data_IF_333383207113
#
_entry.id   IF_333383207113
#
_cell.length_a   1.000
_cell.length_b   1.000
_cell.length_c   1.000
_cell.angle_alpha   90.00
_cell.angle_beta   90.00
_cell.angle_gamma   90.00
#
_symmetry.space_group_name_H-M   'P 1'
#
loop_
_entity.id
_entity.type
_entity.pdbx_description
1 polymer ?
#
# COMPACT_ATOMS: atom_id res chain seq x y z
N UNK A 1 -20.86 -5.87 -8.64
CA UNK A 1 -20.14 -6.14 -10.16
C UNK A 1 -19.80 -4.97 -10.39
N UNK A 2 -20.39 -4.06 -11.06
CA UNK A 2 -20.62 -2.49 -12.07
C UNK A 2 -19.74 -2.09 -11.02
N UNK A 3 -20.02 -2.03 -9.78
CA UNK A 3 -19.41 -0.72 -8.38
C UNK A 3 -18.04 -0.74 -8.64
N UNK A 4 -17.91 -2.36 -8.01
CA UNK A 4 -16.57 -2.92 -8.14
C UNK A 4 -15.64 -2.25 -9.04
N UNK A 5 -15.76 -3.12 -10.49
CA UNK A 5 -15.19 -2.62 -11.60
C UNK A 5 -14.82 -1.24 -12.11
N UNK A 6 -15.87 -0.59 -11.77
CA UNK A 6 -15.73 1.00 -11.79
C UNK A 6 -14.19 1.29 -10.73
N UNK A 7 -14.51 1.03 -9.59
CA UNK A 7 -13.55 1.24 -8.36
C UNK A 7 -12.25 1.00 -9.09
N UNK A 8 -12.02 -0.03 -9.35
CA UNK A 8 -11.13 -0.71 -10.14
C UNK A 8 -10.43 -0.40 -10.98
N UNK A 9 -10.64 0.30 -12.34
CA UNK A 9 -10.43 1.02 -12.78
C UNK A 9 -10.48 3.10 -13.19
N UNK A 10 -11.09 2.89 -12.22
CA UNK A 10 -10.47 3.94 -11.66
C UNK A 10 -9.10 4.46 -11.08
N UNK A 11 -8.70 3.43 -10.12
CA UNK A 11 -7.81 3.32 -8.83
C UNK A 11 -6.74 2.36 -9.06
N UNK A 12 -6.58 1.20 -10.13
CA UNK A 12 -5.86 0.58 -9.60
C UNK A 12 -4.20 0.73 -10.61
N UNK A 13 -4.33 1.77 -11.55
CA UNK A 13 -3.15 2.15 -11.94
C UNK A 13 -2.43 3.14 -11.63
N UNK A 14 -3.49 4.22 -10.44
CA UNK A 14 -2.72 5.18 -9.81
C UNK A 14 -2.22 4.42 -8.42
N UNK A 15 -2.89 3.49 -7.82
CA UNK A 15 -2.92 3.11 -6.64
C UNK A 15 -1.55 1.98 -6.78
N UNK A 16 -0.89 1.44 -8.35
CA UNK A 16 0.25 0.58 -8.47
C UNK A 16 1.25 2.12 -8.75
N UNK A 17 1.22 2.89 -8.65
CA UNK A 17 2.26 4.69 -8.94
C UNK A 17 2.41 4.68 -8.19
N UNK A 18 1.34 4.63 -6.78
CA UNK A 18 1.71 5.66 -5.49
C UNK A 18 2.60 4.20 -4.92
N UNK A 19 2.05 2.89 -4.67
CA UNK A 19 2.76 2.08 -3.93
C UNK A 19 3.77 1.62 -4.66
N UNK A 20 4.30 2.38 -5.81
CA UNK A 20 5.53 2.18 -6.31
C UNK A 20 6.43 3.16 -5.65
N UNK A 21 6.25 4.43 -5.67
CA UNK A 21 6.84 5.22 -4.40
C UNK A 21 7.18 5.02 -3.30
N UNK A 22 6.35 4.23 -2.79
CA UNK A 22 6.45 3.76 -1.57
C UNK A 22 7.31 2.63 -1.61
N UNK A 23 7.69 2.03 -2.47
CA UNK A 23 8.48 0.68 -2.39
C UNK A 23 9.48 0.52 -3.25
N UNK A 24 9.77 1.31 -4.24
CA UNK A 24 10.99 1.41 -4.86
C UNK A 24 10.53 0.14 -5.81
N UNK A 25 9.72 -0.57 -5.44
CA UNK A 25 9.37 -2.07 -6.32
C UNK A 25 7.96 -1.87 -7.24
N UNK A 26 8.11 -2.13 -8.81
CA UNK A 26 7.16 -2.67 -9.57
C UNK A 26 6.21 -3.54 -9.12
N UNK A 27 7.13 -4.53 -9.23
CA UNK A 27 6.74 -5.74 -8.43
C UNK A 27 5.39 -5.71 -7.21
N UNK A 28 6.12 -5.11 -5.94
CA UNK A 28 5.73 -5.54 -4.93
C UNK A 28 4.22 -4.48 -4.46
N UNK A 29 4.29 -2.99 -5.71
CA UNK A 29 3.15 -2.45 -6.17
C UNK A 29 2.37 -3.04 -6.67
N UNK A 30 2.20 -3.40 -7.56
CA UNK A 30 1.05 -4.31 -8.46
C UNK A 30 0.42 -5.29 -7.43
N UNK A 31 1.82 -5.95 -6.61
CA UNK A 31 1.25 -7.00 -5.67
C UNK A 31 0.41 -6.44 -4.23
N UNK A 32 0.64 -4.63 -4.20
CA UNK A 32 -0.40 -4.51 -3.01
C UNK A 32 -1.55 -3.99 -3.66
N UNK A 33 -1.46 -3.51 -5.12
CA UNK A 33 -2.79 -3.49 -5.39
C UNK A 33 -3.95 -4.32 -5.52
N UNK A 34 -3.59 -5.69 -6.25
CA UNK A 34 -3.65 -7.31 -6.54
C UNK A 34 -4.60 -7.61 -4.99
N UNK A 35 -3.56 -7.12 -3.85
CA UNK A 35 -4.47 -7.34 -2.97
C UNK A 35 -5.28 -6.76 -2.20
N UNK A 36 -4.93 -5.60 -2.32
CA UNK A 36 -6.05 -4.41 -1.68
C UNK A 36 -7.21 -4.63 -2.28
N UNK A 37 -7.53 -5.00 -4.31
CA UNK A 37 -8.64 -5.17 -4.56
C UNK A 37 -9.33 -6.10 -4.15
N UNK A 38 -8.33 -7.38 -4.09
CA UNK A 38 -9.18 -8.81 -3.38
C UNK A 38 -9.41 -8.73 -2.68
N UNK A 39 -9.34 -7.91 -1.65
CA UNK A 39 -9.86 -7.96 -0.12
C UNK A 39 -11.11 -7.31 0.25
N UNK A 40 -10.89 -5.96 -1.22
CA UNK A 40 -12.27 -5.45 -1.45
C UNK A 40 -13.15 -6.25 -2.11
N UNK A 41 -13.35 -7.26 -3.04
CA UNK A 41 -14.09 -7.72 -3.00
C UNK A 41 -14.32 -9.08 -2.41
N UNK A 42 -13.88 -9.43 -0.96
CA UNK A 42 -14.25 -10.17 -0.35
C UNK A 42 -15.26 -9.74 0.68
N UNK A 43 -14.99 -8.31 0.68
CA UNK A 43 -15.75 -7.44 2.09
C UNK A 43 -16.50 -6.74 0.90
N UNK A 44 -16.61 -6.84 -0.22
CA UNK A 44 -17.67 -5.70 -1.15
C UNK A 44 -18.60 -5.08 -0.25
N UNK A 45 -19.88 -5.52 0.44
CA UNK A 45 -20.90 -5.48 0.86
C UNK A 45 -20.09 -3.58 1.97
N UNK A 46 -19.35 -4.13 2.66
CA UNK A 46 -18.69 -2.89 3.52
C UNK A 46 -18.12 -2.14 2.71
N UNK A 47 -17.39 -1.92 1.84
CA UNK A 47 -16.62 -1.25 1.07
C UNK A 47 -17.38 -0.77 0.08
N UNK A 48 -18.58 -1.43 -0.79
CA UNK A 48 -19.68 -0.17 -1.16
C UNK A 48 -20.32 0.57 -0.49
N UNK A 49 -20.59 0.57 0.95
CA UNK A 49 -21.05 1.02 2.45
C UNK A 49 -20.25 2.24 2.01
N UNK A 50 -18.76 1.95 2.31
CA UNK A 50 -18.08 2.88 2.84
C UNK A 50 -18.27 4.33 2.27
N UNK A 51 -18.08 5.49 3.22
CA UNK A 51 -18.12 6.96 2.29
C UNK A 51 -16.99 7.20 1.34
N UNK A 52 -15.86 6.68 1.56
CA UNK A 52 -14.74 6.49 0.36
C UNK A 52 -14.21 5.32 0.00
N UNK A 53 -15.06 4.41 -0.44
CA UNK A 53 -14.28 3.57 -1.24
C UNK A 53 -12.78 3.43 -1.89
N UNK A 54 -12.36 4.76 -2.50
CA UNK A 54 -11.37 4.52 -2.75
C UNK A 54 -10.12 4.84 -2.21
N UNK A 55 -10.68 5.80 -1.14
CA UNK A 55 -9.24 5.75 0.66
C UNK A 55 -8.92 3.93 1.09
N UNK A 56 -10.67 3.59 0.98
CA UNK A 56 -10.43 2.23 1.97
C UNK A 56 -9.53 1.80 1.25
N UNK A 57 -8.95 1.11 -0.43
CA UNK A 57 -8.59 0.40 -1.27
C UNK A 57 -7.14 0.48 -1.33
N UNK A 58 -7.08 2.47 -1.01
CA UNK A 58 -5.83 2.79 -0.92
C UNK A 58 -4.70 2.82 0.26
N UNK A 59 -5.82 2.82 1.46
CA UNK A 59 -4.77 2.58 2.71
C UNK A 59 -5.01 0.91 3.08
N UNK A 60 -5.54 -0.11 2.47
CA UNK A 60 -5.40 -1.74 1.99
C UNK A 60 -3.96 -1.65 1.50
N UNK A 61 -4.04 -0.59 0.08
CA UNK A 61 -2.71 -1.04 -0.52
C UNK A 61 -1.42 -0.53 -0.08
N UNK A 62 -1.67 0.82 0.50
CA UNK A 62 -0.34 1.17 1.61
C UNK A 62 0.07 0.24 2.83
N UNK A 63 -0.54 -0.57 3.47
CA UNK A 63 -0.46 -1.52 4.71
C UNK A 63 0.54 -2.45 3.70
N UNK A 64 -0.27 -3.17 2.97
CA UNK A 64 0.25 -4.30 2.05
C UNK A 64 1.68 -3.63 1.53
N UNK A 65 2.29 -2.65 0.90
CA UNK A 65 3.05 -1.95 1.06
C UNK A 65 4.29 -1.97 1.51
N UNK A 66 3.82 -1.29 2.60
CA UNK A 66 4.48 -0.41 4.03
C UNK A 66 4.88 -1.95 4.73
N UNK A 67 4.18 -2.87 5.09
CA UNK A 67 4.58 -4.55 5.36
C UNK A 67 5.80 -4.37 5.94
N UNK A 68 6.55 -4.75 7.08
CA UNK A 68 7.74 -5.04 7.07
C UNK A 68 7.99 -6.34 7.34
N UNK A 69 6.90 -7.35 7.16
CA UNK A 69 7.12 -9.05 6.08
C UNK A 69 8.19 -8.86 4.69
N UNK A 70 7.74 -7.69 3.89
CA UNK A 70 8.58 -7.38 3.47
C UNK A 70 10.29 -7.23 2.89
N UNK A 71 10.47 -6.71 4.05
CA UNK A 71 11.97 -6.66 4.42
C UNK A 71 12.61 -7.84 4.53
N UNK A 72 12.09 -9.18 5.05
CA UNK A 72 12.26 -10.48 5.46
C UNK A 72 12.51 -11.23 4.17
N UNK A 73 12.02 -10.80 3.00
CA UNK A 73 12.05 -11.99 1.79
C UNK A 73 13.19 -11.13 1.06
N UNK A 74 13.86 -12.60 0.83
CA UNK A 74 15.29 -12.75 0.16
C UNK A 74 15.09 -11.73 -1.33
N UNK A 75 16.20 -11.27 -1.30
CA UNK A 75 16.48 -10.01 -2.50
C UNK A 75 15.33 -9.16 -1.87
N UNK A 76 14.95 -8.40 -1.36
CA UNK A 76 14.49 -7.04 -0.70
C UNK A 76 15.57 -6.43 -0.81
N UNK A 77 16.91 -6.74 -0.24
CA UNK A 77 17.97 -5.72 0.10
C UNK A 77 19.03 -5.98 -1.64
N UNK A 78 18.53 -6.53 -2.58
CA UNK A 78 19.13 -6.27 -3.48
C UNK A 78 18.42 -5.53 -4.54
N UNK A 79 17.12 -5.70 -4.37
CA UNK A 79 15.78 -4.72 -5.56
C UNK A 79 16.18 -3.10 -4.52
N UNK A 80 16.13 -2.90 -3.22
CA UNK A 80 15.96 -1.11 -2.79
C UNK A 80 17.31 -1.18 -3.56
N UNK A 81 18.72 -1.75 -3.83
CA UNK A 81 19.72 -1.44 -4.27
C UNK A 81 19.86 -0.88 -5.67
N UNK A 82 18.93 -1.25 -6.44
CA UNK A 82 18.43 -1.02 -8.22
C UNK A 82 17.45 0.24 -8.34
N UNK A 83 17.44 0.57 -6.97
CA UNK A 83 16.11 1.84 -7.42
C UNK A 83 16.48 3.39 -7.89
N UNK A 84 15.80 3.24 -8.91
CA UNK A 84 16.71 4.02 -10.27
C UNK A 84 16.61 6.05 -9.58
N UNK A 85 17.25 6.89 -10.33
CA UNK A 85 17.08 8.12 -9.71
C UNK A 85 17.31 8.67 -8.43
N UNK A 86 17.71 9.85 -7.83
CA UNK A 86 18.09 10.31 -6.65
C UNK A 86 17.39 10.26 -5.29
N UNK A 87 15.85 10.52 -5.94
CA UNK A 87 15.00 10.61 -4.98
C UNK A 87 14.47 8.98 -4.78
N UNK A 88 13.80 8.44 -5.27
CA UNK A 88 13.55 6.54 -4.77
C UNK A 88 14.12 6.28 -3.18
N UNK A 89 15.61 6.01 -3.86
CA UNK A 89 16.50 5.22 -2.74
C UNK A 89 16.33 6.18 -1.12
N UNK A 90 16.32 7.62 -1.50
CA UNK A 90 16.27 8.28 -0.51
C UNK A 90 14.66 8.15 0.33
N UNK A 91 14.05 8.09 -0.52
CA UNK A 91 12.08 7.68 -0.07
C UNK A 91 12.05 6.51 0.40
N UNK A 92 12.55 5.44 -0.09
CA UNK A 92 12.67 4.03 0.44
C UNK A 92 13.39 4.08 1.67
N UNK A 93 14.42 4.39 1.89
CA UNK A 93 15.37 4.53 3.44
C UNK A 93 14.54 5.48 4.17
N UNK A 94 13.74 6.07 4.38
CA UNK A 94 12.52 6.61 5.06
C UNK A 94 11.92 5.79 5.88
N UNK A 95 11.69 5.71 7.30
CA UNK A 95 10.77 5.24 7.78
C UNK A 95 9.48 5.19 7.09
N UNK A 96 8.33 3.75 7.27
CA UNK A 96 7.05 3.78 6.62
C UNK A 96 6.20 4.67 7.03
N UNK A 97 5.80 5.10 8.21
CA UNK A 97 5.28 6.17 8.40
C UNK A 97 5.60 7.26 7.45
N UNK A 98 6.77 7.40 7.84
CA UNK A 98 7.21 9.01 6.91
C UNK A 98 6.91 9.13 5.24
N UNK A 99 7.13 7.91 4.93
CA UNK A 99 7.14 7.49 3.12
C UNK A 99 5.54 7.94 3.17
N UNK A 100 4.75 7.45 4.22
CA UNK A 100 3.08 7.28 3.72
C UNK A 100 2.78 8.99 3.84
N UNK A 101 3.07 9.69 5.30
CA UNK A 101 2.44 10.83 5.19
C UNK A 101 3.37 11.71 4.04
N UNK A 102 4.77 11.88 3.51
CA UNK A 102 5.11 12.76 1.98
C UNK A 102 4.19 12.17 1.04
N UNK A 103 3.86 10.96 1.03
CA UNK A 103 2.95 10.65 -0.12
C UNK A 103 1.40 11.27 -0.17
N UNK A 104 1.11 11.40 1.04
CA UNK A 104 0.15 11.92 1.18
C UNK A 104 -0.29 13.26 1.33
N UNK A 105 0.68 13.95 1.99
CA UNK A 105 0.50 15.17 2.15
C UNK A 105 1.43 16.19 0.97
N UNK A 106 2.46 15.68 0.61
CA UNK A 106 3.21 16.19 0.26
C UNK A 106 2.71 16.39 -1.90
N UNK A 107 2.49 15.03 -2.07
CA UNK A 107 2.70 14.49 -3.47
C UNK A 107 1.18 14.68 -3.83
N UNK A 108 0.22 13.94 -2.71
CA UNK A 108 -1.19 13.96 -3.22
C UNK A 108 -2.46 15.41 -2.81
N UNK A 109 -1.71 16.08 -1.92
CA UNK A 109 -2.03 17.18 -1.39
C UNK A 109 -3.20 17.37 -0.62
N UNK A 110 -3.33 16.34 0.00
CA UNK A 110 -4.10 16.04 1.04
C UNK A 110 -3.71 17.21 2.58
N UNK A 111 -4.78 17.44 3.15
CA UNK A 111 -4.60 18.59 3.98
C UNK A 111 -4.04 17.80 5.41
N UNK A 112 -3.38 18.38 6.48
CA UNK A 112 -2.83 17.40 7.95
C UNK A 112 -4.08 16.75 8.42
N UNK A 113 -5.41 17.15 8.44
CA UNK A 113 -6.26 16.21 8.94
C UNK A 113 -6.76 15.20 8.42
N UNK A 114 -6.74 14.95 6.74
CA UNK A 114 -7.09 13.84 6.22
C UNK A 114 -5.70 12.85 6.27
N UNK A 115 -4.83 13.76 6.29
CA UNK A 115 -3.61 12.88 5.84
C UNK A 115 -2.71 12.05 7.22
N UNK A 116 -3.58 12.77 8.68
CA UNK A 116 -3.71 12.55 9.87
C UNK A 116 -4.52 11.28 10.42
N UNK A 117 -5.73 11.62 9.42
CA UNK A 117 -7.07 10.29 9.70
C UNK A 117 -6.51 8.88 8.83
N UNK A 118 -5.92 9.10 7.56
CA UNK A 118 -5.45 8.11 6.96
C UNK A 118 -3.93 7.09 7.27
N UNK A 119 -3.40 8.22 8.14
CA UNK A 119 -2.20 7.52 9.15
C UNK A 119 -2.33 6.63 10.50
N UNK A 120 -3.66 6.90 10.75
CA UNK A 120 -4.09 6.82 11.97
C UNK A 120 -2.96 7.00 13.17
N UNK A 121 -2.93 8.90 13.11
CA UNK A 121 -1.88 9.38 13.70
C UNK A 121 -3.01 11.02 14.30
N UNK A 122 -2.37 11.13 15.19
CA UNK A 122 -2.69 12.11 15.44
C UNK A 122 -1.97 13.67 14.74
N UNK A 123 -2.36 14.91 14.54
CA UNK A 123 -2.29 15.71 13.08
C UNK A 123 -1.00 16.76 13.81
N UNK A 124 -0.25 16.62 15.01
CA UNK A 124 0.89 16.88 15.43
C UNK A 124 1.68 16.04 15.39
N UNK A 125 1.57 13.89 15.63
CA UNK A 125 2.24 13.41 14.88
C UNK A 125 2.53 13.76 13.79
N UNK A 126 1.32 14.00 12.76
CA UNK A 126 1.89 13.62 10.95
C UNK A 126 2.54 15.29 10.98
N UNK A 127 2.54 15.91 11.28
CA UNK A 127 2.81 17.05 11.18
C UNK A 127 4.40 17.03 11.70
N UNK A 128 4.74 16.54 12.85
CA UNK A 128 6.19 16.43 12.84
C UNK A 128 7.09 15.18 12.03
N UNK A 129 6.29 14.55 11.65
CA UNK A 129 6.65 13.53 11.07
C UNK A 129 7.09 14.47 8.96
N UNK A 130 6.07 14.83 8.64
CA UNK A 130 6.00 15.83 7.60
C UNK A 130 7.06 16.33 7.59
N UNK A 131 7.47 17.35 8.38
CA UNK A 131 8.43 18.48 8.68
C UNK A 131 9.84 17.81 8.64
N UNK A 132 10.44 16.32 9.43
CA UNK A 132 11.27 15.72 9.30
C UNK A 132 11.41 14.62 8.24
N UNK A 133 10.66 14.54 7.74
CA UNK A 133 11.03 13.75 5.93
C UNK A 133 11.55 15.07 5.21
N UNK A 134 11.03 16.11 5.36
CA UNK A 134 11.57 16.87 4.13
C UNK A 134 12.78 17.18 4.86
N UNK A 135 12.90 17.39 5.96
CA UNK A 135 14.54 17.92 6.36
C UNK A 135 15.36 16.62 5.28
N UNK A 136 15.25 15.31 5.89
CA UNK A 136 16.02 14.25 5.60
C UNK A 136 16.02 14.27 3.97
N UNK A 137 15.02 14.94 3.05
CA UNK A 137 14.91 14.20 1.74
C UNK A 137 15.81 15.70 1.26
N UNK A 138 15.37 17.04 1.77
CA UNK A 138 16.25 18.26 1.70
C UNK A 138 17.52 17.64 1.42
N UNK A 139 17.88 17.16 2.47
CA UNK A 139 19.47 16.87 3.46
C UNK A 139 20.24 15.84 2.01
N UNK A 140 19.30 15.41 1.51
CA UNK A 140 19.89 13.92 0.83
C UNK A 140 19.63 13.83 -0.80
N UNK A 141 18.86 14.86 -0.92
CA UNK A 141 18.48 14.80 -2.84
C UNK A 141 19.17 15.82 -3.24
N UNK A 142 19.82 16.00 -4.40
CA UNK A 142 20.77 17.25 -4.85
C UNK A 142 19.99 18.18 -5.67
N UNK A 143 18.62 17.64 -6.08
CA UNK A 143 17.79 18.89 -6.57
C UNK A 143 17.52 19.78 -5.54
N UNK A 144 17.14 18.71 -4.27
CA UNK A 144 16.17 19.27 -3.18
C UNK A 144 16.87 20.55 -2.25
N UNK A 145 18.48 19.90 -2.33
CA UNK A 145 19.37 20.58 -1.98
C UNK A 145 19.82 21.66 -2.15
N UNK A 146 19.74 21.95 -3.33
CA UNK A 146 19.97 22.81 -4.90
C UNK A 146 18.90 23.61 -4.39
N UNK A 147 17.94 23.59 -4.39
CA UNK A 147 16.16 23.94 -4.50
C UNK A 147 16.03 25.05 -3.45
N UNK A 148 15.90 26.41 -3.76
CA UNK A 148 15.16 27.57 -3.02
C UNK A 148 14.06 26.48 -1.77
N UNK A 149 13.59 26.95 -0.36
CA UNK A 149 13.04 26.40 0.35
C UNK A 149 11.26 26.32 -0.36
N UNK A 150 11.02 27.16 -0.76
CA UNK A 150 9.73 27.84 -1.17
C UNK A 150 9.00 27.08 -2.90
N UNK A 151 10.44 26.26 -3.40
CA UNK A 151 10.44 25.75 -4.17
C UNK A 151 10.55 24.37 -3.87
N UNK A 152 10.70 23.65 -3.14
CA UNK A 152 11.45 22.78 -2.83
C UNK A 152 9.98 21.28 -2.15
N UNK A 153 8.71 22.05 -2.87
CA UNK A 153 8.08 21.26 -2.38
C UNK A 153 6.90 20.92 -4.20
N UNK A 154 7.67 21.81 -4.99
CA UNK A 154 7.26 21.53 -6.57
C UNK A 154 8.41 20.87 -7.34
N UNK A 155 9.95 21.05 -7.04
CA UNK A 155 10.75 20.41 -7.05
C UNK A 155 10.57 18.83 -6.52
N UNK A 156 10.31 18.39 -5.36
CA UNK A 156 9.79 16.92 -5.01
C UNK A 156 8.80 16.10 -5.36
N UNK A 157 7.38 16.82 -6.15
CA UNK A 157 6.54 16.39 -6.91
C UNK A 157 6.94 16.45 -8.10
N UNK A 158 7.81 16.84 -9.03
CA UNK A 158 8.66 17.12 -10.37
C UNK A 158 8.76 15.69 -10.17
N UNK A 159 9.99 15.66 -9.34
CA UNK A 159 10.94 13.89 -9.04
C UNK A 159 9.93 12.84 -8.60
N UNK A 160 8.52 12.85 -8.21
CA UNK A 160 7.92 11.98 -8.03
C UNK A 160 7.27 11.78 -8.95
N UNK A 161 6.90 12.66 -10.11
CA UNK A 161 6.41 12.36 -11.15
C UNK A 161 7.34 11.95 -12.35
N UNK A 162 8.42 12.14 -12.42
CA UNK A 162 9.65 11.49 -13.09
C UNK A 162 9.67 10.16 -12.62
N UNK A 163 9.61 10.26 -11.12
CA UNK A 163 10.26 8.29 -10.73
C UNK A 163 8.37 7.49 -11.01
N UNK A 164 7.71 8.21 -11.13
CA UNK A 164 6.31 7.38 -11.19
C UNK A 164 6.03 7.02 -13.18
N UNK A 165 6.94 8.39 -13.91
CA UNK A 165 6.69 7.98 -15.49
C UNK A 165 7.38 6.76 -15.63
N UNK A 166 8.11 5.96 -14.64
CA UNK A 166 9.57 4.83 -15.08
C UNK A 166 8.35 3.66 -14.81
N UNK A 167 7.77 3.70 -14.43
CA UNK A 167 6.75 2.57 -13.63
C UNK A 167 5.43 2.28 -14.52
N UNK A 168 5.65 1.41 -15.39
CA UNK A 168 4.28 0.73 -15.91
C UNK A 168 3.81 -0.59 -14.98
N UNK A 169 2.41 0.29 -14.46
CA UNK A 169 1.36 -0.60 -13.69
C UNK A 169 1.07 -2.09 -14.73
N UNK A 170 1.19 -2.97 -14.23
CA UNK A 170 1.05 -4.38 -14.69
C UNK A 170 -0.73 -4.69 -13.88
N UNK A 171 -1.90 -3.78 -15.06
CA UNK A 171 -3.15 -4.40 -14.23
C UNK A 171 -3.62 -5.30 -14.94
N UNK A 172 -4.22 -6.29 -14.06
CA UNK A 172 -5.10 -7.27 -14.32
C UNK A 172 -7.05 -7.07 -14.72
N UNK A 173 -7.31 -7.67 -15.68
CA UNK A 173 -8.78 -8.07 -15.80
C UNK A 173 -9.26 -7.69 -14.41
N UNK A 174 -10.71 -7.29 -13.85
CA UNK A 174 -11.09 -6.73 -12.69
C UNK A 174 -11.91 -8.01 -12.70
N UNK A 175 -12.51 -8.67 -13.30
CA UNK A 175 -12.99 -9.95 -13.19
C UNK A 175 -11.58 -10.98 -12.68
N UNK A 176 -10.34 -11.19 -13.31
CA UNK A 176 -9.25 -12.20 -12.15
C UNK A 176 -9.47 -11.70 -10.96
N UNK A 177 -9.44 -10.39 -10.58
CA UNK A 177 -9.30 -10.08 -9.21
C UNK A 177 -10.40 -10.54 -8.52
N UNK A 178 -11.59 -10.67 -8.73
CA UNK A 178 -13.20 -11.32 -8.53
C UNK A 178 -12.69 -13.05 -8.45
N UNK A 179 -11.73 -13.41 -9.61
CA UNK A 179 -12.19 -14.71 -9.69
C UNK A 179 -11.00 -15.21 -8.32
N UNK A 180 -10.07 -14.28 -7.72
CA UNK A 180 -9.34 -15.27 -7.27
C UNK A 180 -9.32 -14.33 -5.62
N UNK A 181 -10.62 -13.32 -5.50
CA UNK A 181 -10.77 -13.49 -4.08
C UNK A 181 -12.16 -14.38 -3.90
N UNK A 182 -12.42 -14.82 -4.68
CA UNK A 182 -13.79 -16.42 -4.77
C UNK A 182 -12.91 -17.53 -4.41
N UNK A 183 -11.62 -17.61 -4.79
CA UNK A 183 -10.70 -18.93 -4.54
C UNK A 183 -10.60 -18.62 -3.29
N UNK A 184 -9.71 -17.37 -3.22
CA UNK A 184 -9.15 -17.25 -1.17
C UNK A 184 -10.71 -17.49 -0.42
N UNK A 185 -11.71 -17.10 -1.01
CA UNK A 185 -13.27 -17.54 0.78
C UNK A 185 -13.15 -18.66 0.68
N UNK A 186 -13.46 -19.50 -0.57
CA UNK A 186 -13.59 -21.08 -0.55
C UNK A 186 -12.35 -21.66 0.14
N UNK A 187 -11.34 -21.31 -0.49
CA UNK A 187 -10.37 -22.13 0.48
C UNK A 187 -10.13 -21.64 1.89
N UNK A 188 -10.39 -20.78 2.55
CA UNK A 188 -10.78 -20.56 3.78
C UNK A 188 -11.79 -21.22 4.44
N UNK A 189 -12.90 -21.20 3.90
CA UNK A 189 -14.05 -21.54 4.46
C UNK A 189 -13.89 -23.27 4.43
N UNK A 190 -13.22 -23.39 3.33
CA UNK A 190 -12.93 -25.43 3.67
C UNK A 190 -12.21 -25.13 4.91
N UNK A 191 -10.69 -24.60 5.17
CA UNK A 191 -9.78 -24.69 5.81
C UNK A 191 -10.68 -25.09 7.22
N UNK A 192 -11.42 -23.96 7.43
CA UNK A 192 -11.93 -23.54 8.55
C UNK A 192 -12.87 -24.97 8.88
N UNK A 193 -13.80 -25.69 7.91
CA UNK A 193 -14.37 -26.70 8.23
C UNK A 193 -13.69 -28.00 8.16
N UNK A 194 -12.33 -28.33 7.96
CA UNK A 194 -11.46 -29.19 8.29
C UNK A 194 -11.00 -29.04 9.55
N UNK A 195 -10.45 -28.09 9.74
CA UNK A 195 -10.08 -28.01 11.10
C UNK A 195 -11.55 -28.08 12.35
N UNK A 196 -12.60 -28.01 12.28
CA UNK A 196 -13.12 -28.04 13.61
C UNK A 196 -14.24 -29.86 13.36
N UNK A 197 -13.56 -30.13 12.10
CA UNK A 197 -13.81 -31.88 11.90
C UNK A 197 -12.51 -32.49 12.43
N UNK A 198 -11.31 -32.18 12.74
CA UNK A 198 -10.06 -32.53 13.14
C UNK A 198 -10.58 -32.50 15.05
N UNK A 199 -10.94 -31.54 15.35
CA UNK A 199 -10.89 -31.28 17.08
C UNK A 199 -12.00 -31.69 16.96
N UNK A 200 -13.10 -32.19 16.60
CA UNK A 200 -14.42 -32.61 16.75
C UNK A 200 -13.68 -34.44 17.30
N UNK A 201 -13.24 -35.04 16.27
CA UNK A 201 -12.66 -36.10 15.79
C UNK A 201 -11.79 -36.58 17.08
N UNK A 202 -10.79 -35.63 17.83
CA UNK A 202 -10.00 -35.91 18.91
C UNK A 202 -10.39 -36.00 20.09
N UNK A 203 -11.39 -35.09 20.09
CA UNK A 203 -12.62 -35.23 21.45
C UNK A 203 -13.46 -35.89 21.70
N UNK A 204 -13.70 -36.94 20.80
CA UNK A 204 -14.26 -38.80 20.43
C UNK A 204 -13.93 -39.50 20.98
N UNK A 205 -12.36 -39.27 20.53
CA UNK A 205 -11.42 -40.33 20.28
C UNK A 205 -11.06 -40.30 21.93
N UNK A 206 -10.85 -39.38 22.36
CA UNK A 206 -9.98 -39.01 23.43
C UNK A 206 -11.82 -39.39 24.81
N UNK A 207 -12.77 -39.16 24.40
CA UNK A 207 -14.10 -39.93 25.32
C UNK A 207 -14.10 -40.94 25.43
N UNK A 208 -13.99 -41.99 24.42
CA UNK A 208 -13.98 -43.58 23.75
C UNK A 208 -12.88 -44.02 24.86
N UNK A 209 -11.67 -43.59 24.86
CA UNK A 209 -10.84 -44.42 26.10
C UNK A 209 -10.52 -44.20 27.12
N UNK A 210 -11.72 -43.45 27.78
CA UNK A 210 -11.81 -43.72 29.38
C UNK A 210 -13.50 -44.07 29.68
#
# INVERSE_FOLDING_TARGET
VAGFDALYARHAASLSRQSYLLTGSGLLADRAVGWAFRRAWEQWSDVSAHGDPGGWVRAAAYDYALSPWHTFSPGHRRRTAEVPGELLPVMVGLPPAYRRVVLLHEVMGLDLVRTALECEATIGATERRAAHARELLAARVPALTAAEPDRRRDVLRELMAEAVARHTPATVPPEAVRKAGERSTRQRTLAGLGGSAATAGALVAAALLH
#
